data_IF_927801921512
#
_entry.id   IF_927801921512
#
_cell.length_a   1.000
_cell.length_b   1.000
_cell.length_c   1.000
_cell.angle_alpha   90.00
_cell.angle_beta   90.00
_cell.angle_gamma   90.00
#
_symmetry.space_group_name_H-M   'P 1'
#
loop_
_entity.id
_entity.type
_entity.pdbx_description
1 polymer ?
#
# COMPACT_ATOMS: atom_id res chain seq x y z
N UNK A 1 14.32 -39.03 20.93
CA UNK A 1 13.67 -37.93 19.48
C UNK A 1 12.79 -37.44 20.08
N UNK A 2 13.35 -36.06 20.42
CA UNK A 2 12.12 -34.52 20.44
C UNK A 2 11.95 -34.05 19.29
N UNK A 3 10.48 -34.54 18.92
CA UNK A 3 10.14 -33.73 17.94
C UNK A 3 9.48 -32.11 18.87
N UNK A 4 10.66 -31.18 17.94
CA UNK A 4 10.07 -29.78 17.83
C UNK A 4 8.82 -29.89 17.42
N UNK A 5 7.83 -29.65 17.88
CA UNK A 5 6.61 -28.65 18.08
C UNK A 5 6.98 -27.50 17.11
N UNK A 6 6.30 -27.36 15.89
CA UNK A 6 6.60 -25.53 15.50
C UNK A 6 6.51 -24.96 16.00
N UNK A 7 6.91 -23.65 16.60
CA UNK A 7 5.68 -22.38 17.07
C UNK A 7 5.15 -22.21 16.33
N UNK A 8 3.91 -22.24 17.05
CA UNK A 8 2.60 -21.53 16.47
C UNK A 8 2.96 -19.68 15.35
N UNK A 9 2.74 -20.16 14.62
CA UNK A 9 2.99 -18.94 13.55
C UNK A 9 2.00 -17.70 14.16
N UNK A 10 3.18 -16.53 13.91
CA UNK A 10 2.32 -15.19 15.11
C UNK A 10 1.23 -15.41 13.90
N UNK A 11 -0.14 -15.04 14.25
CA UNK A 11 -1.05 -14.77 13.66
C UNK A 11 -0.84 -13.65 12.17
N UNK A 12 -1.20 -14.17 10.83
CA UNK A 12 -0.70 -12.92 9.98
C UNK A 12 -1.94 -11.85 10.00
N UNK A 13 -1.25 -10.83 9.91
CA UNK A 13 -1.94 -9.55 9.21
C UNK A 13 -2.80 -9.57 8.24
N UNK A 14 -4.14 -9.25 9.14
CA UNK A 14 -5.06 -9.33 7.87
C UNK A 14 -6.08 -7.83 8.29
N UNK A 15 -6.32 -7.67 6.74
CA UNK A 15 -7.28 -6.64 6.69
C UNK A 15 -8.08 -6.74 6.45
N UNK A 16 -9.37 -5.74 6.26
CA UNK A 16 -10.72 -6.18 6.10
C UNK A 16 -10.93 -5.20 4.37
N UNK A 17 -10.18 -6.19 3.90
CA UNK A 17 -10.35 -5.52 2.32
C UNK A 17 -11.48 -5.66 1.79
N UNK A 18 -11.92 -4.78 0.96
CA UNK A 18 -13.00 -4.61 -0.10
C UNK A 18 -12.92 -4.38 -1.11
N UNK A 19 -13.74 -4.75 -2.20
CA UNK A 19 -13.95 -4.38 -3.65
C UNK A 19 -13.96 -2.93 -3.66
N UNK A 20 -12.80 -2.18 -4.12
CA UNK A 20 -12.96 -0.33 -4.66
C UNK A 20 -12.87 -0.12 -6.27
N UNK A 21 -11.84 0.83 -6.20
CA UNK A 21 -11.39 1.11 -7.27
C UNK A 21 -10.86 0.42 -8.09
N UNK A 22 -9.53 -0.82 -7.37
CA UNK A 22 -9.44 -2.10 -8.63
C UNK A 22 -11.05 -2.56 -9.22
N UNK A 23 -12.20 -2.30 -8.74
CA UNK A 23 -13.52 -2.83 -10.01
C UNK A 23 -13.39 -1.87 -10.88
N UNK A 24 -13.40 -1.03 -11.24
CA UNK A 24 -13.12 0.09 -12.30
C UNK A 24 -12.58 -0.36 -13.65
N UNK A 25 -12.13 -0.95 -13.37
CA UNK A 25 -10.93 -1.76 -14.50
C UNK A 25 -9.81 -1.55 -15.13
N UNK A 26 -8.95 -1.71 -16.40
CA UNK A 26 -7.55 -1.87 -16.08
C UNK A 26 -7.75 -0.72 -17.34
N UNK A 27 -8.04 -0.06 -17.89
CA UNK A 27 -8.45 0.92 -18.62
C UNK A 27 -8.21 2.42 -17.05
N UNK A 28 -7.95 2.49 -15.66
CA UNK A 28 -8.63 3.38 -14.93
C UNK A 28 -6.93 3.22 -14.02
N UNK A 29 -6.03 2.25 -14.26
CA UNK A 29 -5.24 1.82 -13.03
C UNK A 29 -4.03 0.83 -13.76
N UNK A 30 -2.93 0.59 -13.14
CA UNK A 30 -1.89 -0.57 -13.74
C UNK A 30 -1.89 -0.83 -12.33
N UNK A 31 -1.95 -2.53 -12.22
CA UNK A 31 -1.40 -3.01 -10.91
C UNK A 31 0.19 -3.24 -10.85
N UNK A 32 0.49 -3.30 -9.97
CA UNK A 32 1.83 -3.12 -9.39
C UNK A 32 2.43 -3.08 -7.54
N UNK A 33 3.62 -3.81 -7.51
CA UNK A 33 4.04 -4.33 -6.28
C UNK A 33 4.72 -2.95 -5.97
N UNK A 34 4.70 -2.58 -4.69
CA UNK A 34 5.79 -1.49 -4.11
C UNK A 34 6.92 -1.93 -4.24
N UNK A 35 8.08 -0.92 -4.46
CA UNK A 35 9.75 -1.17 -4.60
C UNK A 35 10.18 -1.36 -3.43
N UNK A 36 10.70 -2.40 -2.91
CA UNK A 36 11.34 -2.58 -1.35
C UNK A 36 12.02 -1.56 -0.72
N UNK A 37 12.75 -0.83 0.72
CA UNK A 37 13.24 -0.57 0.65
C UNK A 37 13.85 -0.93 2.06
N UNK A 38 14.88 -1.97 2.31
CA UNK A 38 15.31 -2.41 3.66
C UNK A 38 16.57 -1.50 4.01
N UNK A 39 16.83 -1.39 5.41
CA UNK A 39 15.72 -2.47 6.40
C UNK A 39 14.85 -0.95 6.29
N UNK A 40 13.44 -1.06 6.83
CA UNK A 40 12.12 -0.40 7.14
C UNK A 40 12.28 0.01 8.54
N UNK A 41 12.08 1.23 8.92
CA UNK A 41 11.85 1.45 10.51
C UNK A 41 10.47 2.46 10.84
N UNK A 42 9.70 2.65 11.84
CA UNK A 42 9.18 3.77 12.27
C UNK A 42 9.87 5.08 11.96
N UNK A 43 8.86 6.07 11.63
CA UNK A 43 9.41 7.06 11.60
C UNK A 43 8.48 7.92 13.15
N UNK A 44 7.11 7.69 12.89
CA UNK A 44 5.90 8.61 13.24
C UNK A 44 5.01 7.26 12.79
N UNK A 45 3.68 7.01 13.70
CA UNK A 45 2.68 6.80 13.54
C UNK A 45 1.28 6.80 14.09
N UNK A 46 0.05 6.77 13.77
CA UNK A 46 -1.12 7.32 13.76
C UNK A 46 -1.98 6.71 14.99
N UNK A 47 -2.03 6.83 16.27
CA UNK A 47 -2.99 5.88 17.25
C UNK A 47 -4.20 6.49 17.00
N UNK A 48 -4.54 7.58 16.48
CA UNK A 48 -5.86 7.57 16.29
C UNK A 48 -6.64 6.96 14.90
N UNK A 49 -5.70 6.76 13.99
CA UNK A 49 -6.19 6.34 12.64
C UNK A 49 -6.05 4.29 12.42
N UNK A 50 -4.94 4.14 13.50
CA UNK A 50 -4.91 2.48 13.57
C UNK A 50 -6.68 1.68 13.56
N UNK A 51 -7.04 2.23 14.77
CA UNK A 51 -8.22 1.15 14.97
C UNK A 51 -9.59 1.72 13.40
N UNK A 52 -9.54 2.75 13.07
CA UNK A 52 -9.98 3.08 11.75
C UNK A 52 -9.93 2.16 11.05
N UNK A 53 -8.50 1.56 10.50
CA UNK A 53 -8.19 0.82 9.25
C UNK A 53 -8.33 -0.60 9.89
N UNK A 54 -8.69 -0.85 11.32
CA UNK A 54 -8.41 -2.91 11.80
C UNK A 54 -7.23 -3.01 12.13
N UNK A 55 -6.38 -2.14 12.20
CA UNK A 55 -5.15 -2.39 12.97
C UNK A 55 -5.44 -3.26 14.05
N UNK A 56 -4.72 -4.41 14.35
CA UNK A 56 -5.18 -4.89 15.90
C UNK A 56 -4.13 -4.16 16.98
N UNK A 57 -4.33 -4.20 18.26
CA UNK A 57 -3.72 -3.79 18.89
C UNK A 57 -2.04 -4.66 19.26
N UNK A 58 -1.17 -3.40 19.38
CA UNK A 58 0.16 -3.91 19.42
C UNK A 58 0.53 -3.78 18.10
N UNK A 59 0.24 -3.49 16.98
CA UNK A 59 0.68 -3.89 15.33
C UNK A 59 1.87 -2.81 14.79
N UNK A 60 2.24 -1.62 16.01
CA UNK A 60 3.77 -0.76 15.82
C UNK A 60 5.03 -2.62 16.18
N UNK A 61 4.68 -3.24 17.31
CA UNK A 61 5.59 -4.32 17.14
C UNK A 61 5.61 -5.70 16.15
N UNK A 62 4.17 -5.54 15.33
CA UNK A 62 4.42 -6.55 14.49
C UNK A 62 5.18 -6.11 12.65
N UNK A 63 6.29 -7.33 12.90
CA UNK A 63 7.20 -6.79 11.83
C UNK A 63 5.98 -6.97 10.22
N UNK A 64 5.16 -7.93 10.38
CA UNK A 64 4.34 -7.94 8.81
C UNK A 64 3.72 -6.80 8.84
N UNK A 65 3.07 -6.09 9.36
CA UNK A 65 2.13 -4.70 9.73
C UNK A 65 3.91 -3.26 9.33
N UNK A 66 4.79 -4.01 9.48
CA UNK A 66 5.84 -2.69 9.20
C UNK A 66 6.42 -3.13 7.91
N UNK A 67 6.70 -4.44 7.56
CA UNK A 67 6.91 -5.10 6.12
C UNK A 67 5.63 -4.29 5.03
N UNK A 68 4.59 -4.74 5.09
CA UNK A 68 3.25 -4.12 4.60
C UNK A 68 3.22 -2.57 4.74
N UNK A 69 3.38 -1.69 5.40
CA UNK A 69 2.94 -0.56 5.49
C UNK A 69 4.47 0.32 5.14
N UNK A 70 5.14 -0.20 4.95
CA UNK A 70 6.12 0.42 4.30
C UNK A 70 6.75 -0.17 2.83
N UNK A 71 5.46 -1.17 1.86
CA UNK A 71 5.54 -1.55 0.74
C UNK A 71 6.96 -2.55 0.50
N UNK A 72 7.39 -3.21 1.64
CA UNK A 72 8.47 -4.61 1.51
C UNK A 72 7.51 -5.65 0.97
N UNK A 73 6.31 -6.06 1.79
CA UNK A 73 5.61 -6.93 1.51
C UNK A 73 3.79 -6.23 0.63
N UNK A 74 3.32 -7.04 0.45
CA UNK A 74 1.85 -6.95 -0.34
C UNK A 74 1.15 -8.17 0.73
N UNK A 75 0.31 -7.81 1.30
CA UNK A 75 -0.77 -8.64 2.49
C UNK A 75 -1.90 -9.25 1.58
N UNK A 76 -2.42 -10.46 1.94
CA UNK A 76 -3.35 -10.99 1.51
C UNK A 76 -4.71 -10.16 1.28
N UNK A 77 -5.27 -10.46 -0.10
CA UNK A 77 -6.73 -9.32 -0.51
C UNK A 77 -6.12 -8.16 -1.02
N UNK A 78 -4.63 -7.45 -0.80
CA UNK A 78 -4.85 -6.33 -1.26
C UNK A 78 -3.94 -6.67 -3.06
N UNK A 79 -4.66 -5.66 -3.60
CA UNK A 79 -3.84 -5.37 -5.46
C UNK A 79 -3.87 -4.07 -5.24
N UNK A 80 -2.15 -4.03 -5.04
CA UNK A 80 -1.81 -2.39 -5.48
C UNK A 80 -1.53 -2.09 -6.47
N UNK A 81 -1.70 -0.91 -6.91
CA UNK A 81 -2.06 -0.11 -7.74
C UNK A 81 -1.77 1.29 -8.28
N UNK A 82 -1.61 1.57 -9.48
CA UNK A 82 -1.58 3.10 -9.41
C UNK A 82 -2.44 3.56 -10.70
N UNK A 83 -3.10 4.32 -10.06
CA UNK A 83 -4.25 4.86 -11.18
C UNK A 83 -3.80 5.76 -12.01
N UNK A 84 -4.79 5.94 -13.30
CA UNK A 84 -4.63 6.64 -14.21
C UNK A 84 -5.80 7.78 -14.59
N UNK A 85 -5.03 8.79 -15.12
CA UNK A 85 -6.24 9.83 -15.42
C UNK A 85 -6.31 10.83 -16.18
N UNK A 86 -6.86 11.60 -16.46
CA UNK A 86 -6.67 12.86 -17.69
C UNK A 86 -6.98 13.98 -16.70
N UNK A 87 -6.20 15.39 -17.04
CA UNK A 87 -6.83 16.45 -16.36
C UNK A 87 -5.93 17.47 -16.59
N UNK A 88 -6.24 18.58 -15.77
CA UNK A 88 -5.13 20.00 -16.53
C UNK A 88 -4.26 19.95 -15.40
N UNK A 89 -3.05 20.26 -16.20
CA UNK A 89 -1.60 20.76 -15.14
C UNK A 89 -1.31 21.83 -15.80
N UNK A 90 -1.06 22.71 -14.85
CA UNK A 90 0.34 23.91 -15.25
C UNK A 90 -0.98 25.19 -16.08
N UNK A 91 -2.23 24.98 -16.36
CA UNK A 91 -3.23 25.85 -17.09
C UNK A 91 -3.15 24.68 -18.41
N UNK A 92 -2.54 23.58 -18.56
CA UNK A 92 -2.62 23.10 -19.69
C UNK A 92 -3.88 21.63 -19.52
N UNK A 93 -4.63 21.26 -20.57
CA UNK A 93 -4.87 20.19 -20.31
C UNK A 93 -3.40 18.86 -20.41
N UNK A 94 -3.98 17.76 -19.88
CA UNK A 94 -3.50 16.92 -19.78
C UNK A 94 -3.70 15.80 -20.21
N UNK A 95 -3.77 14.74 -21.22
CA UNK A 95 -4.80 13.64 -21.35
C UNK A 95 -4.38 12.37 -21.00
N UNK A 96 -3.05 12.39 -20.31
CA UNK A 96 -2.70 11.13 -19.48
C UNK A 96 -1.96 11.71 -18.16
N UNK A 97 -1.85 11.39 -17.32
CA UNK A 97 -1.45 11.58 -15.72
C UNK A 97 -1.58 10.49 -15.28
N UNK A 98 -1.31 10.26 -13.68
CA UNK A 98 -1.44 9.29 -13.28
C UNK A 98 -0.64 9.28 -11.92
N UNK A 99 -0.76 8.15 -10.45
CA UNK A 99 -0.20 7.96 -9.81
C UNK A 99 1.33 7.96 -9.69
N UNK A 100 2.29 9.03 -10.15
CA UNK A 100 3.97 8.32 -10.00
C UNK A 100 4.50 8.30 -8.95
N UNK A 101 4.00 8.77 -7.89
CA UNK A 101 4.62 7.94 -6.62
C UNK A 101 3.79 7.15 -5.39
N UNK A 102 2.47 7.07 -6.04
CA UNK A 102 1.54 6.68 -4.67
C UNK A 102 0.75 4.91 -5.57
N UNK A 103 0.95 4.41 -4.22
CA UNK A 103 0.49 2.70 -4.46
C UNK A 103 -1.03 2.91 -3.41
N UNK A 104 -2.23 2.92 -4.38
CA UNK A 104 -3.15 2.30 -3.19
C UNK A 104 -3.14 0.82 -3.28
N UNK A 105 -3.03 0.88 -2.07
CA UNK A 105 -3.02 -0.67 -1.32
C UNK A 105 -4.38 -1.32 -1.52
N UNK A 106 -5.58 -0.83 -1.50
CA UNK A 106 -6.57 -1.11 -1.38
C UNK A 106 -7.84 -0.26 -0.69
N UNK A 107 -9.04 -0.72 -0.49
CA UNK A 107 -9.91 0.30 0.27
C UNK A 107 -10.17 -0.74 1.40
N UNK A 108 -10.65 -0.33 2.14
CA UNK A 108 -11.13 -1.44 3.48
C UNK A 108 -12.97 -1.11 3.76
N UNK A 109 -12.97 -2.40 4.94
CA UNK A 109 -14.88 -2.21 5.22
C UNK A 109 -15.00 -0.89 5.84
N UNK A 110 -15.20 0.03 5.55
CA UNK A 110 -15.88 1.38 5.73
C UNK A 110 -15.29 2.58 5.40
N UNK A 111 -14.98 2.16 4.02
CA UNK A 111 -14.64 3.04 2.70
C UNK A 111 -13.53 3.78 3.00
N UNK A 112 -12.51 3.80 4.17
CA UNK A 112 -10.81 3.56 4.10
C UNK A 112 -10.27 3.06 2.94
N UNK A 113 -9.05 3.90 2.54
CA UNK A 113 -8.26 3.98 1.60
C UNK A 113 -6.91 3.90 2.31
N UNK A 114 -5.63 2.46 2.10
CA UNK A 114 -4.59 2.63 2.44
C UNK A 114 -3.91 2.79 1.22
N UNK A 115 -3.17 4.48 1.09
CA UNK A 115 -2.49 4.87 -0.11
C UNK A 115 -0.74 5.04 0.41
N UNK A 116 -0.05 3.96 0.07
CA UNK A 116 1.53 4.14 0.05
C UNK A 116 2.22 5.20 -0.79
N UNK A 117 2.92 6.25 -0.12
CA UNK A 117 3.03 7.11 -0.96
C UNK A 117 5.22 7.17 -0.78
N UNK A 118 5.60 7.11 -1.93
CA UNK A 118 6.91 7.10 -2.11
C UNK A 118 8.02 5.30 -1.88
N UNK A 119 7.07 5.03 -2.69
CA UNK A 119 7.11 3.23 -2.18
C UNK A 119 7.59 3.22 -3.76
N UNK A 120 8.06 3.73 -4.55
CA UNK A 120 8.76 3.35 -5.96
C UNK A 120 7.93 3.87 -7.28
N UNK A 121 9.05 3.38 -8.06
CA UNK A 121 8.76 4.16 -9.02
C UNK A 121 7.16 3.50 -9.80
N UNK A 122 6.03 3.80 -10.53
CA UNK A 122 5.19 3.48 -11.26
C UNK A 122 5.85 3.53 -13.00
N UNK A 123 4.60 3.31 -13.49
CA UNK A 123 4.44 3.76 -15.22
C UNK A 123 3.99 4.84 -15.52
N UNK A 124 3.60 5.78 -14.48
CA UNK A 124 3.08 7.37 -14.30
C UNK A 124 4.24 8.29 -13.49
N UNK A 125 5.68 8.00 -13.34
CA UNK A 125 6.88 8.46 -12.81
C UNK A 125 7.38 9.57 -13.28
N UNK A 126 7.57 9.25 -15.16
CA UNK A 126 8.09 10.30 -15.73
C UNK A 126 9.64 9.89 -15.38
N UNK A 127 10.34 11.05 -15.10
CA UNK A 127 11.36 10.90 -14.82
C UNK A 127 11.62 11.16 -13.36
N UNK A 128 11.16 10.79 -12.43
CA UNK A 128 11.13 10.87 -10.65
C UNK A 128 11.52 9.71 -10.67
N UNK A 129 12.29 9.59 -9.57
CA UNK A 129 12.31 8.18 -9.22
C UNK A 129 10.88 7.46 -8.41
N UNK A 130 10.01 7.80 -7.74
CA UNK A 130 9.24 7.18 -6.94
C UNK A 130 9.14 7.12 -5.91
N UNK A 131 10.03 8.16 -4.96
CA UNK A 131 10.45 8.25 -3.82
C UNK A 131 9.78 9.08 -2.96
N UNK A 132 9.55 9.08 -1.84
CA UNK A 132 9.38 10.65 -0.81
C UNK A 132 10.32 11.03 -0.77
N UNK A 133 10.76 12.14 -0.32
CA UNK A 133 11.31 13.06 0.36
C UNK A 133 11.97 12.90 1.54
#
# INVERSE_FOLDING_TARGET
MRFSTPSPSAPSLSLPWQKGFATLGRDFYTELRPTPLPPPHWVGTSHSVAPLLGLPAGWQQSEEALQALTGNQVLAGSTPLASVYSGHQFGVWAGQLGDGRAILLGELAGGHEIQLKGAGRTPYSRMGDGRAV
#
